data_IF_721563255743
#
_entry.id   IF_721563255743
#
_cell.length_a   1.000
_cell.length_b   1.000
_cell.length_c   1.000
_cell.angle_alpha   90.00
_cell.angle_beta   90.00
_cell.angle_gamma   90.00
#
_symmetry.space_group_name_H-M   'P 1'
#
loop_
_entity.id
_entity.type
_entity.pdbx_description
1 polymer ?
#
# COMPACT_ATOMS: atom_id res chain seq x y z
N UNK A 1 -6.86 14.28 2.78
CA UNK A 1 -8.12 14.60 2.54
C UNK A 1 -8.46 14.97 1.06
N UNK A 2 -7.65 15.87 0.45
CA UNK A 2 -8.47 16.41 -0.64
C UNK A 2 -8.04 15.80 -2.00
N UNK A 3 -6.51 15.65 -1.29
CA UNK A 3 -5.74 14.49 -2.72
C UNK A 3 -6.38 13.29 -3.02
N UNK A 4 -7.33 12.94 -1.93
CA UNK A 4 -8.22 11.62 -2.21
C UNK A 4 -9.22 11.58 -3.11
N UNK A 5 -10.32 12.65 -2.57
CA UNK A 5 -10.90 13.17 -3.19
C UNK A 5 -10.77 13.44 -4.95
N UNK A 6 -9.57 14.41 -4.82
CA UNK A 6 -9.19 14.74 -6.30
C UNK A 6 -8.92 13.37 -7.36
N UNK A 7 -8.16 12.32 -6.39
CA UNK A 7 -7.77 10.92 -6.92
C UNK A 7 -8.68 10.39 -7.42
N UNK A 8 -10.18 9.84 -6.44
CA UNK A 8 -11.39 8.90 -6.78
C UNK A 8 -11.77 10.22 -7.52
N UNK A 9 -12.42 11.52 -8.00
CA UNK A 9 -13.01 11.90 -8.66
C UNK A 9 -12.10 11.71 -10.57
N UNK A 10 -11.05 11.76 -10.39
CA UNK A 10 -10.50 11.35 -11.72
C UNK A 10 -10.15 9.86 -12.14
N UNK A 11 -10.15 9.01 -11.02
CA UNK A 11 -10.34 8.06 -11.73
C UNK A 11 -12.20 6.98 -12.21
N UNK A 12 -12.94 7.65 -10.65
CA UNK A 12 -14.09 7.61 -11.50
C UNK A 12 -14.89 8.48 -11.35
N UNK A 13 -15.11 9.48 -12.06
CA UNK A 13 -15.93 10.62 -12.13
C UNK A 13 -17.26 10.21 -12.22
N UNK A 14 -18.23 11.39 -11.20
CA UNK A 14 -19.93 11.29 -10.79
C UNK A 14 -19.97 11.40 -12.35
N UNK A 15 -21.36 10.34 -12.70
CA UNK A 15 -22.31 10.95 -13.95
C UNK A 15 -23.42 10.86 -13.34
N UNK A 16 -24.32 10.50 -12.17
CA UNK A 16 -25.36 11.02 -12.01
C UNK A 16 -25.37 11.98 -11.38
N UNK A 17 -26.61 13.17 -11.71
CA UNK A 17 -26.77 13.85 -11.05
C UNK A 17 -26.64 13.96 -9.64
N UNK A 18 -26.25 14.57 -8.64
CA UNK A 18 -26.02 14.05 -6.89
C UNK A 18 -27.68 14.78 -7.08
N UNK A 19 -28.31 14.22 -6.22
CA UNK A 19 -29.57 14.83 -5.38
C UNK A 19 -29.52 15.91 -4.42
N UNK A 20 -30.38 17.03 -4.34
CA UNK A 20 -30.32 17.74 -3.44
C UNK A 20 -29.71 17.64 -1.84
N UNK A 21 -28.20 18.01 -1.83
CA UNK A 21 -27.73 17.91 -0.49
C UNK A 21 -28.24 18.45 0.60
N UNK A 22 -29.24 19.21 0.67
CA UNK A 22 -29.97 19.64 1.87
C UNK A 22 -31.06 18.55 2.09
N UNK A 23 -31.41 17.45 1.74
CA UNK A 23 -32.68 16.62 1.52
C UNK A 23 -31.56 15.69 2.45
N UNK A 24 -30.40 15.72 2.72
CA UNK A 24 -29.68 14.59 3.45
C UNK A 24 -30.11 14.99 4.87
N UNK A 25 -30.91 14.32 5.67
CA UNK A 25 -31.14 14.63 6.88
C UNK A 25 -29.94 13.76 8.05
N UNK A 26 -29.07 14.69 8.29
CA UNK A 26 -27.66 13.84 9.12
C UNK A 26 -28.60 13.72 10.57
N UNK A 27 -28.99 12.53 10.99
CA UNK A 27 -29.50 12.45 12.33
C UNK A 27 -27.68 12.07 12.99
N UNK A 28 -27.86 13.19 13.67
CA UNK A 28 -26.49 12.51 14.46
C UNK A 28 -26.89 12.63 15.84
N UNK A 29 -26.67 10.52 16.09
CA UNK A 29 -27.53 10.26 17.14
C UNK A 29 -26.10 10.60 18.67
N UNK A 30 -26.86 11.04 19.59
CA UNK A 30 -25.74 11.27 20.61
C UNK A 30 -25.85 9.50 21.61
N UNK A 31 -24.83 8.86 21.14
CA UNK A 31 -24.47 7.83 21.85
C UNK A 31 -23.78 7.37 23.27
N UNK A 32 -23.49 8.36 23.58
CA UNK A 32 -22.76 9.15 25.06
C UNK A 32 -23.55 9.76 26.12
N UNK A 33 -23.69 9.66 27.22
CA UNK A 33 -24.20 10.19 28.29
C UNK A 33 -23.17 11.19 28.65
N UNK A 34 -22.01 11.17 28.63
CA UNK A 34 -21.35 12.43 29.15
C UNK A 34 -19.68 11.97 28.79
N UNK A 35 -19.04 13.08 29.59
CA UNK A 35 -17.12 12.31 28.79
C UNK A 35 -16.77 11.02 29.16
N UNK A 36 -16.94 10.63 30.39
CA UNK A 36 -16.29 9.48 30.85
C UNK A 36 -16.78 8.11 30.12
N UNK A 37 -18.31 8.35 29.70
CA UNK A 37 -18.69 7.25 29.16
C UNK A 37 -18.61 7.36 27.30
N UNK A 38 -18.27 8.03 26.67
CA UNK A 38 -17.34 8.63 25.51
C UNK A 38 -16.09 7.99 25.35
N UNK A 39 -15.20 8.44 27.02
CA UNK A 39 -13.65 7.90 27.03
C UNK A 39 -13.69 6.23 26.99
N UNK A 40 -14.54 6.00 28.00
CA UNK A 40 -14.90 4.37 28.10
C UNK A 40 -15.46 3.57 27.26
N UNK A 41 -16.14 4.26 25.77
CA UNK A 41 -16.31 3.54 25.01
C UNK A 41 -15.25 3.65 23.58
N UNK A 42 -15.14 4.61 23.24
CA UNK A 42 -13.73 4.82 22.95
C UNK A 42 -12.46 3.74 23.37
N UNK A 43 -11.84 3.94 24.75
CA UNK A 43 -11.33 3.03 25.12
C UNK A 43 -11.42 1.37 24.31
N UNK A 44 -12.55 1.17 24.23
CA UNK A 44 -13.04 -0.22 24.26
C UNK A 44 -13.45 -0.48 23.17
N UNK A 45 -13.94 0.43 22.09
CA UNK A 45 -13.69 0.17 20.44
C UNK A 45 -12.31 0.60 19.68
N UNK A 46 -11.41 1.38 20.68
CA UNK A 46 -10.04 1.04 19.90
C UNK A 46 -8.91 -0.22 20.31
N UNK A 47 -9.31 -0.50 21.50
CA UNK A 47 -8.75 -2.64 21.85
C UNK A 47 -9.32 -2.90 20.83
N UNK A 48 -10.73 -3.14 20.16
CA UNK A 48 -11.05 -3.64 19.32
C UNK A 48 -10.01 -3.89 18.11
N UNK A 49 -9.81 -2.52 17.46
CA UNK A 49 -9.68 -2.12 16.59
C UNK A 49 -7.80 -2.29 16.50
N UNK A 50 -7.31 -2.51 17.62
CA UNK A 50 -6.13 -2.44 17.69
C UNK A 50 -5.70 -4.24 17.96
N UNK A 51 -6.40 -4.93 18.41
CA UNK A 51 -6.73 -6.30 18.33
C UNK A 51 -6.86 -6.77 16.80
N UNK A 52 -7.96 -6.50 16.24
CA UNK A 52 -8.04 -6.51 15.21
C UNK A 52 -6.71 -5.96 13.94
N UNK A 53 -5.89 -5.14 14.13
CA UNK A 53 -4.80 -4.65 13.67
C UNK A 53 -3.56 -5.81 13.34
N UNK A 54 -3.70 -6.29 14.85
CA UNK A 54 -2.17 -7.39 15.25
C UNK A 54 -2.83 -8.36 14.53
N UNK A 55 -3.81 -9.13 14.46
CA UNK A 55 -4.44 -10.18 13.96
C UNK A 55 -3.99 -10.18 12.41
N UNK A 56 -4.39 -9.26 11.96
CA UNK A 56 -4.47 -8.61 10.21
C UNK A 56 -2.94 -8.40 9.87
N UNK A 57 -2.25 -8.07 10.71
CA UNK A 57 -0.71 -8.00 10.44
C UNK A 57 0.04 -9.19 10.21
N UNK A 58 -0.36 -10.04 11.59
CA UNK A 58 0.51 -11.06 11.70
C UNK A 58 -0.05 -12.20 10.57
N UNK A 59 -1.33 -12.26 10.34
CA UNK A 59 -2.09 -12.81 9.04
C UNK A 59 -1.26 -12.60 7.05
N UNK A 60 -1.42 -11.51 7.26
CA UNK A 60 -0.50 -10.82 5.94
C UNK A 60 0.10 -10.66 5.47
N UNK A 61 1.16 -10.52 6.73
CA UNK A 61 2.70 -10.41 6.92
C UNK A 61 3.21 -12.62 6.40
N UNK A 62 2.64 -12.77 6.92
CA UNK A 62 2.54 -14.41 6.76
C UNK A 62 2.53 -14.93 5.45
N UNK A 63 1.35 -14.14 4.74
CA UNK A 63 0.67 -14.42 3.82
C UNK A 63 1.69 -14.20 2.08
N UNK A 64 2.05 -12.80 3.05
CA UNK A 64 3.04 -11.87 1.77
C UNK A 64 4.21 -12.99 1.67
N UNK A 65 4.73 -13.52 3.02
CA UNK A 65 6.02 -13.80 3.27
C UNK A 65 5.93 -15.43 2.36
N UNK A 66 4.71 -16.13 2.31
CA UNK A 66 4.57 -17.24 1.44
C UNK A 66 4.66 -17.05 0.07
N UNK A 67 3.57 -15.79 -0.30
CA UNK A 67 3.61 -15.31 -1.71
C UNK A 67 5.23 -15.30 -2.20
N UNK A 68 5.69 -14.29 -1.67
CA UNK A 68 7.42 -13.87 -2.17
C UNK A 68 8.42 -15.28 -1.98
N UNK A 69 7.85 -15.92 -1.06
CA UNK A 69 8.71 -17.61 -1.59
C UNK A 69 8.40 -18.08 -2.25
N UNK A 70 7.31 -18.08 -2.66
CA UNK A 70 6.69 -18.67 -3.67
C UNK A 70 6.59 -18.28 -5.19
N UNK A 71 7.05 -16.90 -4.99
CA UNK A 71 7.83 -15.94 -6.62
C UNK A 71 8.95 -16.35 -5.92
N UNK A 72 9.73 -16.59 -5.22
CA UNK A 72 11.10 -16.72 -5.60
C UNK A 72 11.49 -17.78 -5.64
N UNK A 73 11.23 -19.16 -5.58
CA UNK A 73 11.18 -20.52 -6.24
C UNK A 73 10.45 -20.09 -7.98
N UNK A 74 9.54 -19.36 -8.05
CA UNK A 74 9.24 -19.93 -9.24
C UNK A 74 10.09 -18.88 -10.13
N UNK A 75 10.72 -17.55 -10.30
CA UNK A 75 11.74 -16.58 -11.01
C UNK A 75 12.65 -17.33 -10.60
N UNK A 76 13.19 -18.04 -9.65
CA UNK A 76 14.86 -18.99 -9.57
C UNK A 76 14.32 -20.00 -10.87
N UNK A 77 13.52 -20.60 -10.67
CA UNK A 77 13.59 -21.66 -11.47
C UNK A 77 13.57 -20.99 -12.96
N UNK A 78 12.78 -20.29 -13.16
CA UNK A 78 12.71 -19.21 -14.36
C UNK A 78 13.85 -18.93 -14.96
N UNK A 79 14.36 -18.36 -14.73
CA UNK A 79 15.88 -17.70 -14.48
C UNK A 79 17.29 -18.63 -14.69
N UNK A 80 17.16 -19.94 -13.83
CA UNK A 80 17.56 -21.09 -14.54
C UNK A 80 17.46 -21.50 -15.86
N UNK A 81 16.63 -22.26 -16.03
CA UNK A 81 15.83 -22.28 -17.15
C UNK A 81 16.30 -21.66 -18.40
N UNK A 82 16.37 -20.58 -18.01
CA UNK A 82 16.91 -19.50 -19.14
C UNK A 82 18.36 -19.11 -19.16
N UNK A 83 19.02 -19.81 -18.22
CA UNK A 83 19.93 -19.53 -18.47
C UNK A 83 20.80 -20.66 -19.06
N UNK A 84 20.55 -21.64 -18.56
CA UNK A 84 20.56 -23.35 -18.84
C UNK A 84 20.34 -23.46 -20.80
N UNK A 85 19.49 -22.97 -21.18
CA UNK A 85 18.94 -22.55 -22.33
C UNK A 85 20.62 -22.13 -23.33
N UNK A 86 21.15 -21.04 -22.58
CA UNK A 86 21.97 -20.06 -22.92
C UNK A 86 23.00 -20.94 -22.94
N UNK A 87 23.73 -21.38 -21.70
CA UNK A 87 25.38 -22.36 -22.09
C UNK A 87 24.49 -23.30 -22.59
N UNK A 88 23.75 -23.94 -23.33
CA UNK A 88 23.68 -25.04 -24.23
C UNK A 88 24.01 -24.43 -25.83
N UNK A 89 23.21 -23.44 -25.61
CA UNK A 89 23.37 -22.69 -27.04
C UNK A 89 24.44 -21.81 -27.36
N UNK A 90 24.89 -21.37 -26.10
CA UNK A 90 25.84 -20.18 -26.43
C UNK A 90 27.74 -20.65 -25.84
N UNK A 91 27.66 -21.74 -24.92
CA UNK A 91 28.81 -22.22 -24.56
C UNK A 91 29.03 -21.18 -23.16
N UNK A 92 28.01 -20.52 -22.51
CA UNK A 92 28.06 -19.91 -21.38
C UNK A 92 28.79 -20.47 -19.91
N UNK A 93 28.72 -20.24 -18.98
CA UNK A 93 29.62 -20.63 -17.60
C UNK A 93 28.52 -21.53 -17.20
N UNK A 94 28.94 -22.77 -16.76
CA UNK A 94 28.25 -23.39 -15.69
C UNK A 94 26.79 -22.85 -14.69
N UNK A 95 25.62 -23.46 -14.82
CA UNK A 95 24.61 -22.87 -14.59
C UNK A 95 24.23 -23.63 -13.03
N UNK A 96 24.21 -22.99 -12.00
CA UNK A 96 23.64 -23.71 -10.95
C UNK A 96 21.88 -23.00 -10.62
N UNK A 97 21.18 -23.87 -10.23
CA UNK A 97 20.26 -22.98 -9.76
C UNK A 97 20.07 -22.47 -8.89
N UNK A 98 20.87 -22.33 -6.96
CA UNK A 98 20.95 -21.96 -6.38
C UNK A 98 21.52 -20.21 -6.36
N UNK A 99 22.57 -20.44 -7.74
CA UNK A 99 22.92 -19.00 -7.94
C UNK A 99 22.69 -18.14 -9.52
N UNK A 100 21.20 -19.12 -9.24
CA UNK A 100 20.22 -18.49 -10.46
C UNK A 100 19.85 -16.97 -9.78
N UNK A 101 19.67 -16.40 -10.58
CA UNK A 101 18.87 -14.71 -9.83
C UNK A 101 17.09 -14.79 -9.32
N UNK A 102 17.23 -14.47 -8.59
CA UNK A 102 15.54 -14.62 -7.88
C UNK A 102 15.17 -12.83 -7.85
N UNK A 103 13.53 -12.81 -7.94
CA UNK A 103 13.34 -11.63 -7.06
C UNK A 103 11.66 -11.95 -6.42
N UNK A 104 11.19 -10.99 -5.55
CA UNK A 104 9.59 -11.24 -5.56
C UNK A 104 8.55 -10.29 -5.45
N UNK A 105 7.74 -10.28 -4.97
CA UNK A 105 6.59 -9.44 -5.47
C UNK A 105 7.16 -8.15 -4.88
N UNK A 106 7.70 -8.07 -3.87
CA UNK A 106 8.27 -6.74 -3.13
C UNK A 106 8.74 -5.70 -3.81
N UNK A 107 10.00 -6.66 -5.34
CA UNK A 107 11.22 -6.21 -5.31
C UNK A 107 10.16 -5.52 -6.92
N UNK A 108 9.08 -6.46 -7.69
CA UNK A 108 8.67 -6.00 -8.84
C UNK A 108 7.19 -4.83 -8.60
N UNK A 109 7.11 -4.47 -7.23
CA UNK A 109 6.07 -3.33 -6.75
C UNK A 109 7.19 -2.46 -7.13
N UNK A 110 8.64 -2.65 -6.15
CA UNK A 110 9.79 -1.84 -6.14
C UNK A 110 10.16 -1.39 -7.82
N UNK A 111 10.38 -2.16 -8.47
CA UNK A 111 10.51 -1.78 -9.57
C UNK A 111 9.62 -1.04 -10.47
N UNK A 112 8.11 -1.13 -10.40
CA UNK A 112 6.91 -0.50 -10.74
C UNK A 112 6.97 0.46 -10.75
N UNK A 113 7.34 1.11 -8.80
CA UNK A 113 7.16 2.19 -8.09
C UNK A 113 8.71 2.97 -8.23
N UNK A 114 9.38 2.49 -8.62
CA UNK A 114 10.46 3.29 -8.97
C UNK A 114 10.78 4.49 -10.18
N UNK A 115 9.75 4.27 -10.96
CA UNK A 115 9.77 6.01 -11.50
C UNK A 115 8.93 7.17 -10.87
N UNK A 116 7.97 5.98 -10.19
CA UNK A 116 7.26 7.45 -8.85
C UNK A 116 7.88 7.65 -7.68
N UNK A 117 9.05 6.60 -7.41
CA UNK A 117 9.75 7.37 -6.57
C UNK A 117 10.50 8.40 -6.89
N UNK A 118 10.89 8.06 -8.13
CA UNK A 118 11.96 9.42 -8.70
C UNK A 118 10.99 10.82 -9.16
N UNK A 119 9.67 10.50 -9.44
CA UNK A 119 8.75 12.03 -9.90
C UNK A 119 8.34 12.39 -8.38
N UNK A 120 8.58 11.94 -7.40
CA UNK A 120 8.47 12.34 -6.04
C UNK A 120 9.66 13.40 -5.63
N UNK A 121 10.83 13.26 -6.49
CA UNK A 121 11.92 14.26 -5.88
C UNK A 121 12.41 13.81 -5.15
N UNK A 122 12.84 12.57 -4.55
CA UNK A 122 13.96 12.20 -3.62
C UNK A 122 15.28 12.20 -4.22
N UNK A 123 16.00 12.03 -3.26
CA UNK A 123 17.56 11.82 -4.29
C UNK A 123 18.02 10.77 -4.71
N UNK A 124 18.69 10.95 -5.76
CA UNK A 124 18.85 9.73 -7.21
C UNK A 124 19.25 8.28 -6.54
N UNK A 125 20.16 8.83 -5.61
CA UNK A 125 20.65 7.77 -4.70
C UNK A 125 19.99 6.92 -3.73
N UNK A 126 18.69 7.47 -3.38
CA UNK A 126 18.09 7.34 -2.32
C UNK A 126 16.46 6.67 -3.23
N UNK A 127 16.38 6.81 -4.81
CA UNK A 127 15.40 6.18 -5.45
C UNK A 127 14.66 4.52 -5.15
N UNK A 128 15.84 3.76 -5.43
CA UNK A 128 15.64 2.47 -5.53
C UNK A 128 15.30 1.44 -3.99
N UNK A 129 15.55 2.30 -2.85
CA UNK A 129 15.17 2.33 -1.83
C UNK A 129 13.41 2.40 -1.40
N UNK A 130 13.32 4.09 -1.64
CA UNK A 130 12.35 4.82 -1.95
C UNK A 130 11.34 4.00 -2.52
N UNK A 131 11.82 3.75 -3.65
CA UNK A 131 10.60 2.49 -4.41
C UNK A 131 10.24 1.43 -4.06
N UNK A 132 11.69 0.26 -2.98
CA UNK A 132 10.85 -0.52 -2.63
C UNK A 132 9.78 -0.43 -1.35
N UNK A 133 10.28 1.07 -0.59
CA UNK A 133 9.28 0.74 0.30
C UNK A 133 7.91 0.85 0.15
N UNK A 134 7.64 2.26 -1.07
CA UNK A 134 6.51 1.99 -1.85
C UNK A 134 5.94 0.85 -1.86
N UNK A 135 6.71 0.06 -2.74
CA UNK A 135 6.43 -1.66 -3.11
C UNK A 135 6.01 -2.08 -1.41
N UNK A 136 6.71 -2.18 -0.68
CA UNK A 136 6.48 -2.91 0.50
C UNK A 136 5.40 -2.18 0.79
N UNK A 137 4.42 -1.49 1.13
CA UNK A 137 3.85 -0.81 1.44
C UNK A 137 2.40 -1.45 0.89
N UNK A 138 2.83 -1.19 -0.42
CA UNK A 138 1.16 -1.94 -1.21
C UNK A 138 1.28 -3.32 -1.20
N UNK A 139 1.99 -4.14 -0.99
CA UNK A 139 1.91 -5.60 -0.74
C UNK A 139 1.48 -5.68 0.61
N UNK A 140 2.35 -5.29 1.76
CA UNK A 140 1.50 -5.76 2.98
C UNK A 140 1.00 -4.70 3.64
N UNK A 141 1.21 -3.42 3.78
CA UNK A 141 1.09 -2.25 5.05
C UNK A 141 1.92 -1.60 5.07
N UNK A 142 1.73 -0.29 5.52
CA UNK A 142 2.29 1.25 5.83
C UNK A 142 3.07 1.03 6.82
N UNK A 143 2.57 -0.01 8.09
CA UNK A 143 3.19 -0.08 9.59
C UNK A 143 4.94 -0.53 9.06
N UNK A 144 4.60 -2.11 8.16
CA UNK A 144 5.43 -2.72 8.22
C UNK A 144 6.95 -2.14 7.08
N UNK A 145 6.48 -0.96 6.07
CA UNK A 145 7.09 -0.48 5.36
C UNK A 145 7.57 1.17 6.28
N UNK A 146 6.99 1.37 7.38
CA UNK A 146 7.12 2.57 8.09
C UNK A 146 8.70 1.90 9.90
N UNK A 147 8.64 0.46 9.44
CA UNK A 147 9.42 0.06 10.82
C UNK A 147 10.89 -0.17 9.43
N UNK A 148 10.19 -0.54 8.19
CA UNK A 148 11.44 -0.87 7.47
C UNK A 148 12.52 0.63 7.05
N UNK A 149 11.60 1.71 6.89
CA UNK A 149 12.30 3.24 6.92
C UNK A 149 12.90 3.38 8.14
N UNK A 150 12.50 2.84 9.30
CA UNK A 150 12.93 3.63 10.51
C UNK A 150 14.25 2.52 10.74
N UNK A 151 14.37 1.14 10.44
CA UNK A 151 15.63 0.01 10.44
C UNK A 151 16.39 0.31 9.28
N UNK A 152 16.53 0.76 8.40
CA UNK A 152 17.42 1.14 7.46
C UNK A 152 18.89 1.18 7.98
N UNK A 153 20.24 0.27 7.43
CA UNK A 153 21.23 -0.15 8.11
C UNK A 153 21.69 1.43 7.35
N UNK A 154 21.66 1.62 5.96
CA UNK A 154 22.17 3.14 5.25
C UNK A 154 20.96 4.02 5.63
N UNK A 155 21.21 5.32 6.07
CA UNK A 155 20.05 5.89 6.03
C UNK A 155 19.65 7.15 4.46
N UNK A 156 18.78 7.33 4.41
CA UNK A 156 18.42 8.16 2.97
C UNK A 156 18.11 9.53 3.49
N UNK A 157 18.33 10.47 2.85
CA UNK A 157 18.68 11.71 2.81
C UNK A 157 17.31 12.39 3.80
N UNK A 158 17.54 13.55 4.65
CA UNK A 158 16.33 14.04 5.21
C UNK A 158 15.27 14.43 4.71
N UNK A 159 15.69 15.31 3.29
CA UNK A 159 14.32 15.23 2.29
C UNK A 159 13.62 14.21 1.41
N UNK A 160 14.69 13.00 1.17
CA UNK A 160 14.03 11.75 1.24
C UNK A 160 13.09 10.68 2.42
N UNK A 161 13.79 10.85 3.45
CA UNK A 161 12.98 10.62 4.43
C UNK A 161 11.62 11.15 4.40
N UNK A 162 11.81 12.75 4.38
CA UNK A 162 10.54 13.31 4.48
C UNK A 162 9.45 13.08 3.52
N UNK A 163 10.13 13.05 2.52
CA UNK A 163 9.30 12.41 0.80
C UNK A 163 8.15 10.73 1.31
N UNK A 164 9.24 10.32 1.67
CA UNK A 164 9.07 8.58 2.04
C UNK A 164 7.92 8.40 2.91
N UNK A 165 7.78 9.89 4.14
CA UNK A 165 6.95 10.09 5.48
C UNK A 165 5.46 9.86 4.56
N UNK A 166 5.83 10.37 3.80
CA UNK A 166 3.97 11.67 3.22
C UNK A 166 3.95 10.20 2.14
N UNK A 167 5.39 9.57 1.17
CA UNK A 167 4.45 8.69 0.62
C UNK A 167 3.59 7.40 1.15
N UNK A 168 4.15 6.99 2.60
CA UNK A 168 4.34 5.86 3.08
C UNK A 168 2.70 6.26 3.75
N UNK A 169 2.38 7.25 4.22
CA UNK A 169 1.11 7.42 4.90
C UNK A 169 -0.15 7.76 4.02
N UNK A 170 -1.04 6.21 3.97
CA UNK A 170 -1.92 6.17 3.77
C UNK A 170 -2.17 4.67 3.97
N UNK A 171 -3.00 4.21 3.74
CA UNK A 171 -4.16 2.82 4.12
C UNK A 171 -4.07 1.98 2.56
N UNK A 172 -3.61 2.67 1.87
CA UNK A 172 -3.66 1.70 0.11
C UNK A 172 -2.62 1.10 -0.17
N UNK A 173 -3.28 -0.45 0.64
CA UNK A 173 -2.58 -2.00 0.57
C UNK A 173 -3.70 -2.83 -0.04
N UNK A 174 -3.31 -4.09 -0.47
CA UNK A 174 -4.41 -5.02 -0.56
C UNK A 174 -5.22 -5.27 0.50
N UNK A 175 -4.69 -5.42 1.50
CA UNK A 175 -5.43 -6.01 3.26
C UNK A 175 -7.03 -5.06 3.35
N UNK A 176 -6.07 -3.53 2.81
CA UNK A 176 -7.19 -2.12 3.53
C UNK A 176 -8.49 -2.48 2.47
N UNK A 177 -8.43 -2.78 1.38
CA UNK A 177 -8.98 -3.37 0.23
C UNK A 177 -10.04 -4.24 0.72
N UNK A 178 -9.73 -5.34 1.00
CA UNK A 178 -10.92 -5.86 1.89
C UNK A 178 -11.55 -5.63 3.05
N UNK A 179 -10.75 -5.04 3.82
CA UNK A 179 -11.02 -4.23 4.77
C UNK A 179 -12.18 -3.60 4.62
N UNK A 180 -12.07 -2.53 3.71
CA UNK A 180 -12.70 -1.82 3.29
C UNK A 180 -14.20 -2.11 2.70
N UNK A 181 -14.18 -3.28 1.72
CA UNK A 181 -14.80 -3.86 1.19
C UNK A 181 -15.92 -5.03 2.00
N UNK A 182 -15.33 -5.52 3.11
CA UNK A 182 -15.72 -5.68 4.42
C UNK A 182 -16.62 -4.82 5.21
N UNK A 183 -16.15 -3.74 5.92
CA UNK A 183 -16.28 -3.18 6.47
C UNK A 183 -17.73 -2.24 6.09
N UNK A 184 -17.77 -1.76 4.76
CA UNK A 184 -19.01 -1.21 4.44
C UNK A 184 -20.06 -1.99 3.91
N UNK A 185 -19.81 -3.46 3.27
CA UNK A 185 -20.70 -4.48 3.45
C UNK A 185 -21.61 -4.59 4.33
N UNK A 186 -20.94 -4.80 5.70
CA UNK A 186 -21.57 -4.65 7.42
C UNK A 186 -22.60 -3.92 7.30
N UNK A 187 -22.41 -2.65 6.93
CA UNK A 187 -23.38 -1.19 6.83
C UNK A 187 -24.20 -1.35 5.99
N UNK A 188 -23.86 -1.89 4.78
CA UNK A 188 -24.98 -1.75 3.42
C UNK A 188 -24.97 -3.59 2.79
N UNK A 189 -25.07 -4.30 3.21
CA UNK A 189 -24.64 -5.37 1.93
C UNK A 189 -25.23 -5.65 0.41
N UNK A 190 -25.93 -4.70 -0.14
CA UNK A 190 -26.54 -4.50 -1.25
C UNK A 190 -25.40 -4.15 -2.09
N UNK A 191 -24.31 -2.69 -1.58
CA UNK A 191 -23.19 -3.04 -1.97
C UNK A 191 -22.04 -3.13 -2.39
N UNK A 192 -21.98 -4.58 -2.16
CA UNK A 192 -20.35 -5.99 -1.75
C UNK A 192 -20.19 -5.55 -3.24
N UNK A 193 -21.37 -6.36 -4.44
CA UNK A 193 -20.26 -6.36 -5.72
C UNK A 193 -19.48 -5.18 -6.37
N UNK A 194 -20.71 -3.88 -6.07
CA UNK A 194 -20.14 -2.39 -6.33
C UNK A 194 -18.67 -2.40 -6.13
N UNK A 195 -18.34 -3.00 -4.36
CA UNK A 195 -17.10 -2.05 -3.68
C UNK A 195 -16.21 -3.03 -4.29
N UNK A 196 -16.63 -4.12 -4.81
CA UNK A 196 -15.48 -5.16 -4.81
C UNK A 196 -14.65 -4.92 -6.61
N UNK A 197 -15.90 -4.63 -7.47
CA UNK A 197 -15.06 -4.42 -8.51
C UNK A 197 -14.78 -2.56 -8.58
N UNK A 198 -14.46 -1.95 -7.51
CA UNK A 198 -13.95 -0.85 -6.84
C UNK A 198 -12.35 -0.97 -6.34
N UNK A 199 -12.09 -2.26 -6.03
CA UNK A 199 -11.01 -2.41 -5.08
C UNK A 199 -9.94 -1.60 -5.63
N UNK A 200 -9.34 -2.47 -6.49
CA UNK A 200 -8.36 -2.08 -7.41
C UNK A 200 -8.40 -0.35 -7.45
N UNK A 201 -9.14 0.24 -7.97
CA UNK A 201 -9.07 1.30 -8.51
C UNK A 201 -9.02 2.54 -7.19
N UNK A 202 -9.71 2.05 -6.21
CA UNK A 202 -9.30 2.44 -5.23
C UNK A 202 -8.06 2.89 -3.87
N UNK A 203 -7.43 1.55 -4.16
CA UNK A 203 -6.09 1.25 -4.02
C UNK A 203 -5.70 2.14 -4.92
N UNK A 204 -5.32 2.10 -6.24
CA UNK A 204 -4.72 3.02 -6.91
C UNK A 204 -4.79 4.68 -6.62
N UNK A 205 -6.25 4.55 -6.58
CA UNK A 205 -6.62 6.03 -5.98
C UNK A 205 -6.02 6.33 -4.49
N UNK A 206 -6.04 5.62 -3.98
CA UNK A 206 -5.25 5.57 -2.29
C UNK A 206 -4.10 6.04 -2.63
N UNK A 207 -2.82 5.09 -3.17
CA UNK A 207 -1.68 5.75 -3.74
C UNK A 207 -1.08 6.58 -4.73
N UNK A 208 -1.98 7.35 -5.21
CA UNK A 208 -1.67 8.37 -6.42
C UNK A 208 -2.23 9.54 -4.89
N UNK A 209 -3.23 9.45 -4.08
CA UNK A 209 -3.07 10.84 -3.68
C UNK A 209 -1.88 10.68 -2.28
N UNK A 210 -1.16 9.45 -2.02
CA UNK A 210 -0.19 9.79 -1.55
C UNK A 210 0.64 10.19 -1.57
N UNK A 211 1.00 9.76 -3.01
CA UNK A 211 2.35 9.99 -3.83
C UNK A 211 2.17 11.93 -4.25
N UNK A 212 0.74 12.11 -4.40
CA UNK A 212 0.44 13.65 -4.98
C UNK A 212 0.76 14.25 -3.42
N UNK A 213 0.57 13.91 -2.02
CA UNK A 213 0.95 14.75 -1.25
C UNK A 213 2.31 14.71 -0.43
N UNK A 214 3.34 13.75 -0.86
CA UNK A 214 4.72 13.52 -1.12
C UNK A 214 5.29 14.47 -2.19
N UNK A 215 4.55 14.48 -3.17
CA UNK A 215 5.21 15.47 -4.12
C UNK A 215 5.12 16.94 -3.95
N UNK A 216 3.83 17.06 -3.37
CA UNK A 216 3.53 19.02 -2.55
C UNK A 216 4.31 18.94 -1.79
N UNK A 217 4.64 17.67 -0.87
CA UNK A 217 6.00 18.09 0.56
C UNK A 217 7.35 18.45 -0.61
N UNK A 218 7.38 17.51 -1.65
CA UNK A 218 8.89 17.96 -2.10
C UNK A 218 8.85 19.14 -2.52
N UNK A 219 7.72 19.75 -2.92
CA UNK A 219 8.01 21.17 -3.75
C UNK A 219 8.34 22.41 -2.55
N UNK A 220 8.14 22.47 -1.07
CA UNK A 220 7.92 22.65 0.15
C UNK A 220 9.47 23.10 1.15
N UNK A 221 9.59 21.68 0.98
CA UNK A 221 11.01 21.06 1.49
C UNK A 221 12.33 21.42 0.29
N UNK A 222 13.57 21.98 1.51
CA UNK A 222 14.46 21.92 0.01
C UNK A 222 15.26 20.41 -0.12
#
# INVERSE_FOLDING_TARGET
APAALVAAKLLNPEKKEVGDPSAAKLEIHRTDSNLLDAACRGTSEGLILALNVIAMLIAFVALVALLNASFEWITQHISYWAMAIGHTAFGAAEVSLTDSPWFNLTDLLGWIFYPFAWLLGVDIKDVSTVASLIGMKTVLNEFVAFSALADLAEPISERSKALTTYALCGFANFASVAIQIGGISSLEPELRPRLSALGLRALLGGTVAALMTGCVAGMLLP
#
